data_IF_663064557863
#
_entry.id   IF_663064557863
#
_cell.length_a   1.000
_cell.length_b   1.000
_cell.length_c   1.000
_cell.angle_alpha   90.00
_cell.angle_beta   90.00
_cell.angle_gamma   90.00
#
_symmetry.space_group_name_H-M   'P 1'
#
loop_
_entity.id
_entity.type
_entity.pdbx_description
1 polymer ?
#
# COMPACT_ATOMS: atom_id res chain seq x y z
N UNK A 1 10.40 14.53 -17.08
CA UNK A 1 9.26 13.02 -17.01
C UNK A 1 9.60 11.86 -18.43
N UNK A 2 10.20 10.84 -17.37
CA UNK A 2 10.27 9.52 -18.44
C UNK A 2 9.28 8.37 -18.60
N UNK A 3 8.87 8.43 -20.06
CA UNK A 3 8.01 7.11 -19.80
C UNK A 3 8.73 5.85 -20.01
N UNK A 4 8.18 5.09 -19.29
CA UNK A 4 8.50 3.52 -19.57
C UNK A 4 7.00 2.30 -19.83
N UNK A 5 7.30 1.69 -20.11
CA UNK A 5 6.45 0.68 -20.55
C UNK A 5 6.72 -0.60 -19.44
N UNK A 6 5.65 -0.28 -18.28
CA UNK A 6 6.07 -0.88 -16.97
C UNK A 6 4.60 -2.13 -16.80
N UNK A 7 4.51 -3.40 -16.02
CA UNK A 7 3.44 -3.68 -15.49
C UNK A 7 3.09 -3.10 -14.47
N UNK A 8 1.65 -3.57 -14.16
CA UNK A 8 1.39 -3.33 -12.97
C UNK A 8 2.00 -3.28 -11.34
N UNK A 9 2.84 -4.63 -11.35
CA UNK A 9 3.74 -4.42 -10.24
C UNK A 9 5.02 -3.72 -10.21
N UNK A 10 5.09 -3.33 -11.76
CA UNK A 10 7.17 -3.12 -11.60
C UNK A 10 6.13 -1.53 -11.67
N UNK A 11 5.37 -0.86 -12.11
CA UNK A 11 4.63 0.26 -11.95
C UNK A 11 4.63 0.68 -10.50
N UNK A 12 4.20 -0.18 -9.18
CA UNK A 12 4.08 -0.12 -7.54
C UNK A 12 5.40 -0.11 -7.33
N UNK A 13 6.51 -0.82 -7.51
CA UNK A 13 7.93 -0.58 -7.01
C UNK A 13 8.90 0.37 -7.45
N UNK A 14 8.33 1.08 -8.77
CA UNK A 14 8.86 2.03 -9.39
C UNK A 14 8.31 3.20 -8.65
N UNK A 15 7.30 3.17 -8.46
CA UNK A 15 6.45 4.42 -7.48
C UNK A 15 7.17 4.70 -6.15
N UNK A 16 6.79 2.90 -5.59
CA UNK A 16 7.83 2.98 -4.75
C UNK A 16 9.45 3.89 -4.51
N UNK A 17 10.17 3.45 -5.24
CA UNK A 17 11.45 4.27 -5.48
C UNK A 17 11.49 5.22 -5.59
N UNK A 18 10.52 5.72 -6.37
CA UNK A 18 10.31 7.73 -6.59
C UNK A 18 9.76 7.99 -5.49
N UNK A 19 9.27 7.09 -4.89
CA UNK A 19 8.36 7.28 -3.78
C UNK A 19 9.29 7.70 -2.22
N UNK A 20 10.31 7.33 -2.57
CA UNK A 20 11.45 7.81 -1.34
C UNK A 20 11.74 6.69 -0.30
N UNK A 21 11.58 5.31 -0.51
CA UNK A 21 11.29 4.24 0.29
C UNK A 21 13.18 3.67 0.75
N UNK A 22 12.89 3.34 2.01
CA UNK A 22 14.00 3.14 2.30
C UNK A 22 14.07 1.11 3.18
N UNK A 23 13.44 0.39 2.33
CA UNK A 23 12.92 -0.24 2.04
C UNK A 23 11.96 -1.41 1.59
N UNK A 24 11.70 -3.06 1.32
CA UNK A 24 10.84 -3.46 0.28
C UNK A 24 11.09 -5.02 1.46
N UNK A 25 10.06 -5.23 1.75
CA UNK A 25 10.02 -6.78 2.76
C UNK A 25 8.76 -7.48 1.98
N UNK A 26 9.16 -8.23 1.57
CA UNK A 26 8.22 -9.59 1.26
C UNK A 26 8.34 -10.79 1.65
N UNK A 27 7.39 -11.79 1.43
CA UNK A 27 7.98 -13.23 0.74
C UNK A 27 7.09 -13.50 -0.09
N UNK A 28 7.71 -14.63 -0.66
CA UNK A 28 7.06 -14.64 -2.17
C UNK A 28 5.77 -15.78 -2.13
N UNK A 29 5.34 -14.77 -3.51
CA UNK A 29 3.82 -14.85 -3.65
C UNK A 29 3.31 -14.36 -4.73
N UNK A 30 2.86 -14.94 -5.97
CA UNK A 30 1.90 -14.41 -6.81
C UNK A 30 1.03 -13.77 -6.90
N UNK A 31 0.42 -12.79 -7.54
CA UNK A 31 0.73 -11.90 -8.01
C UNK A 31 2.03 -11.01 -7.57
N UNK A 32 2.38 -10.55 -6.00
CA UNK A 32 2.97 -9.59 -5.58
C UNK A 32 4.64 -9.77 -5.37
N UNK A 33 5.35 -11.05 -6.01
CA UNK A 33 6.81 -11.25 -6.19
C UNK A 33 7.38 -10.55 -6.79
N UNK A 34 7.06 -10.20 -7.90
CA UNK A 34 7.69 -9.38 -9.45
C UNK A 34 7.89 -7.40 -8.40
N UNK A 35 7.34 -7.40 -7.83
CA UNK A 35 7.59 -6.11 -6.80
C UNK A 35 8.64 -6.02 -6.24
N UNK A 36 8.65 -6.98 -5.22
CA UNK A 36 10.32 -7.31 -4.84
C UNK A 36 11.27 -7.34 -5.77
N UNK A 37 11.18 -8.38 -6.95
CA UNK A 37 12.29 -8.55 -7.75
C UNK A 37 12.73 -7.65 -8.97
N UNK A 38 11.68 -6.51 -9.14
CA UNK A 38 11.95 -5.44 -9.92
C UNK A 38 13.01 -4.36 -9.20
N UNK A 39 12.30 -4.26 -7.35
CA UNK A 39 12.99 -3.31 -6.43
C UNK A 39 14.86 -3.96 -6.32
N UNK A 40 14.67 -5.04 -6.31
CA UNK A 40 15.92 -5.76 -6.09
C UNK A 40 17.10 -5.50 -7.17
N UNK A 41 16.37 -5.80 -8.58
CA UNK A 41 17.13 -5.07 -10.06
C UNK A 41 17.51 -3.93 -9.96
N UNK A 42 16.94 -3.02 -9.20
CA UNK A 42 16.90 -1.67 -9.57
C UNK A 42 18.30 -0.86 -9.49
N UNK A 43 18.73 -0.47 -10.20
CA UNK A 43 19.99 0.36 -10.38
C UNK A 43 19.69 1.58 -9.18
N UNK A 44 18.69 2.65 -9.39
CA UNK A 44 18.50 2.97 -8.51
C UNK A 44 18.04 2.59 -6.24
N UNK A 45 17.59 1.76 -6.35
CA UNK A 45 17.64 1.07 -5.25
C UNK A 45 18.67 0.41 -4.81
N UNK A 46 19.69 0.04 -5.55
CA UNK A 46 20.95 -0.58 -5.05
C UNK A 46 21.46 0.67 -5.11
N UNK A 47 21.93 1.93 -5.90
CA UNK A 47 22.65 2.67 -5.76
C UNK A 47 21.70 3.53 -4.49
N UNK A 48 21.11 3.37 -3.68
CA UNK A 48 20.51 4.40 -2.48
C UNK A 48 20.50 3.38 -1.70
N UNK A 49 20.98 2.05 -1.49
CA UNK A 49 21.45 1.09 -0.53
C UNK A 49 19.90 0.71 0.37
N UNK A 50 18.86 0.76 -1.00
CA UNK A 50 17.48 0.08 0.16
C UNK A 50 17.45 -1.00 0.16
N UNK A 51 16.40 -1.03 1.04
CA UNK A 51 16.67 -2.79 2.30
C UNK A 51 15.60 -3.13 0.59
N UNK A 52 16.39 -4.73 0.20
CA UNK A 52 15.54 -5.52 -0.36
C UNK A 52 15.86 -6.92 -0.53
N UNK A 53 15.60 -7.53 0.80
CA UNK A 53 15.70 -8.97 1.25
C UNK A 53 14.46 -9.44 1.48
N UNK A 54 14.32 -11.05 0.68
CA UNK A 54 13.17 -11.79 1.14
C UNK A 54 12.94 -12.16 2.57
N UNK A 55 11.89 -12.06 3.21
CA UNK A 55 11.89 -12.67 4.75
C UNK A 55 11.23 -14.20 4.33
N UNK A 56 11.45 -14.42 5.86
CA UNK A 56 10.85 -15.91 6.10
C UNK A 56 9.49 -16.58 5.86
N UNK A 57 8.54 -15.23 6.12
CA UNK A 57 7.24 -15.50 5.84
C UNK A 57 6.36 -13.79 5.94
N UNK A 58 5.01 -13.71 5.73
CA UNK A 58 4.69 -12.45 6.01
C UNK A 58 4.87 -12.04 6.74
N UNK A 59 4.53 -12.37 7.74
CA UNK A 59 4.47 -11.83 9.44
C UNK A 59 5.65 -11.19 9.45
N UNK A 60 6.87 -11.35 9.40
CA UNK A 60 8.17 -11.18 9.84
C UNK A 60 8.21 -10.08 8.51
N UNK A 61 7.63 -10.02 7.04
CA UNK A 61 8.14 -9.14 6.46
C UNK A 61 7.39 -7.89 6.81
N UNK A 62 6.03 -8.33 7.23
CA UNK A 62 5.14 -7.04 7.78
C UNK A 62 5.78 -6.34 9.28
N UNK A 63 6.57 -7.18 10.44
CA UNK A 63 7.10 -6.41 11.53
C UNK A 63 7.99 -5.91 10.94
N UNK A 64 9.09 -6.08 10.28
CA UNK A 64 10.41 -5.61 9.63
C UNK A 64 10.01 -4.06 8.97
N UNK A 65 8.86 -4.01 8.11
CA UNK A 65 8.49 -3.10 7.71
C UNK A 65 7.80 -2.16 8.84
N UNK A 66 7.21 -2.23 9.77
CA UNK A 66 6.47 -1.84 10.82
C UNK A 66 7.61 -1.29 11.49
N UNK A 67 8.96 -1.59 11.68
CA UNK A 67 9.99 -1.56 12.41
C UNK A 67 10.46 -0.51 11.97
N UNK A 68 10.73 -0.26 10.56
CA UNK A 68 11.09 0.60 10.02
C UNK A 68 10.72 1.74 9.78
N UNK A 69 9.61 1.68 9.75
CA UNK A 69 8.64 2.68 10.04
C UNK A 69 8.18 3.78 11.40
N UNK A 70 8.83 2.69 12.27
CA UNK A 70 8.63 3.67 13.81
C UNK A 70 10.11 4.07 13.56
N UNK A 71 11.32 4.01 12.62
CA UNK A 71 12.09 4.81 13.32
C UNK A 71 12.17 5.57 12.07
N UNK A 72 10.83 6.08 11.29
CA UNK A 72 10.82 7.33 10.76
C UNK A 72 10.93 7.21 9.02
N UNK A 73 11.23 5.76 8.65
CA UNK A 73 11.45 5.85 7.28
C UNK A 73 10.35 5.16 6.28
N UNK A 74 10.44 5.41 5.49
CA UNK A 74 9.59 4.31 4.38
C UNK A 74 9.46 3.05 4.19
N UNK A 75 8.87 2.40 4.38
CA UNK A 75 8.44 0.86 4.24
C UNK A 75 7.22 0.68 3.22
N UNK A 76 8.07 -0.42 1.99
CA UNK A 76 6.96 -1.51 1.49
C UNK A 76 6.76 -2.58 1.78
N UNK A 77 5.98 -2.86 2.07
CA UNK A 77 5.80 -4.75 2.53
C UNK A 77 4.78 -5.10 1.10
N UNK A 78 4.93 -6.09 0.89
CA UNK A 78 3.91 -6.70 -0.78
C UNK A 78 3.58 -7.99 -0.21
N UNK A 79 2.62 -8.59 -0.30
CA UNK A 79 1.99 -10.03 -0.01
C UNK A 79 0.66 -10.29 -1.13
N UNK A 80 0.96 -11.72 -1.28
CA UNK A 80 -0.46 -12.13 -2.04
C UNK A 80 -1.65 -12.22 -0.73
N UNK A 81 -3.11 -12.14 -1.44
CA UNK A 81 -4.30 -12.01 -0.29
C UNK A 81 -4.13 -13.23 0.55
N UNK A 82 -3.49 -14.15 0.24
CA UNK A 82 -3.41 -15.18 1.37
C UNK A 82 -2.28 -15.08 2.62
N UNK A 83 -1.14 -14.21 2.20
CA UNK A 83 -0.03 -13.41 3.03
C UNK A 83 -0.45 -12.56 4.19
N UNK A 84 -1.73 -11.77 3.68
CA UNK A 84 -2.43 -11.03 4.79
C UNK A 84 -2.97 -11.84 5.59
N UNK A 85 -3.41 -12.90 5.51
CA UNK A 85 -4.03 -14.21 6.84
C UNK A 85 -2.65 -14.51 7.60
N UNK A 86 -1.34 -14.80 6.99
CA UNK A 86 -0.09 -15.01 8.06
C UNK A 86 0.33 -13.46 8.56
N UNK A 87 -0.20 -12.51 8.14
CA UNK A 87 0.02 -10.88 8.57
C UNK A 87 -0.54 -10.54 9.47
N UNK A 88 -1.81 -10.79 9.64
CA UNK A 88 -2.93 -10.07 9.89
C UNK A 88 -2.94 -9.37 11.51
N UNK A 89 -1.84 -10.40 12.07
CA UNK A 89 -2.34 -9.74 13.73
C UNK A 89 -1.09 -8.67 13.87
N UNK A 90 0.06 -8.59 13.13
CA UNK A 90 0.96 -7.47 12.99
C UNK A 90 -0.15 -6.60 11.88
N UNK A 91 -0.66 -6.61 11.09
CA UNK A 91 -1.31 -6.05 10.26
C UNK A 91 -2.48 -4.92 11.61
N UNK A 92 -3.28 -5.56 12.14
CA UNK A 92 -4.18 -4.93 12.55
C UNK A 92 -3.50 -4.00 13.90
N UNK A 93 -2.61 -4.43 14.77
CA UNK A 93 -1.27 -4.25 15.57
C UNK A 93 -1.14 -2.24 14.87
N UNK A 94 -0.75 -3.00 14.13
CA UNK A 94 0.01 -1.35 13.21
C UNK A 94 -1.49 -0.59 12.82
N UNK A 95 -2.31 -0.70 12.32
CA UNK A 95 -3.45 -0.20 12.86
C UNK A 95 -3.89 0.92 14.10
N UNK A 96 -3.27 0.33 14.73
CA UNK A 96 -3.90 0.82 16.62
C UNK A 96 -2.28 1.38 16.98
N UNK A 97 -1.21 1.18 16.02
CA UNK A 97 -0.07 1.86 16.71
C UNK A 97 0.20 3.17 15.74
N UNK A 98 -0.43 2.49 14.72
CA UNK A 98 -0.07 3.54 13.53
C UNK A 98 1.21 3.92 12.91
N UNK A 99 2.05 4.61 12.02
CA UNK A 99 3.22 5.03 11.32
C UNK A 99 3.85 6.34 11.53
N UNK A 100 5.33 6.41 11.68
CA UNK A 100 5.84 7.34 11.89
C UNK A 100 6.90 7.66 10.73
N UNK A 101 7.38 6.93 9.91
CA UNK A 101 7.82 7.16 8.75
C UNK A 101 6.54 6.09 7.37
N UNK A 102 6.24 6.82 6.20
CA UNK A 102 5.40 6.11 5.80
C UNK A 102 5.21 4.70 5.69
N UNK A 103 4.09 4.10 5.40
CA UNK A 103 3.90 2.63 5.43
C UNK A 103 2.92 2.53 4.61
N UNK A 104 3.39 1.48 3.37
CA UNK A 104 2.57 1.02 2.25
C UNK A 104 2.17 -0.49 2.65
N UNK A 105 1.16 -0.79 2.91
CA UNK A 105 1.19 -2.49 2.32
C UNK A 105 0.37 -2.70 1.16
N UNK A 106 1.07 -3.93 0.61
CA UNK A 106 0.45 -3.89 -1.14
C UNK A 106 0.07 -5.32 -1.08
N UNK A 107 -1.16 -5.31 -1.22
CA UNK A 107 -2.54 -6.70 -1.47
C UNK A 107 -2.82 -7.08 -2.87
N UNK A 108 -1.82 -7.90 -2.86
CA UNK A 108 -1.92 -8.75 -4.84
C UNK A 108 -2.58 -9.78 -4.52
N UNK A 109 -4.55 -9.74 -4.88
CA UNK A 109 -5.91 -10.22 -4.77
C UNK A 109 -5.77 -11.67 -6.10
N UNK A 110 -5.78 -12.36 -6.28
CA UNK A 110 -5.90 -13.25 -7.21
C UNK A 110 -7.50 -13.89 -7.22
N UNK A 111 -8.52 -13.03 -7.87
CA UNK A 111 -9.99 -13.67 -8.40
C UNK A 111 -9.55 -14.70 -9.69
N UNK A 112 -10.72 -15.63 -9.16
CA UNK A 112 -10.83 -16.48 -10.01
C UNK A 112 -9.46 -17.99 -9.40
N UNK A 113 -8.91 -18.09 -8.67
CA UNK A 113 -7.62 -18.68 -8.27
C UNK A 113 -6.13 -18.96 -8.94
N UNK A 114 -6.15 -18.01 -10.12
CA UNK A 114 -5.49 -18.26 -10.94
C UNK A 114 -3.88 -18.70 -10.46
N UNK A 115 -3.30 -18.83 -9.73
CA UNK A 115 -2.41 -19.40 -8.74
C UNK A 115 -2.56 -19.56 -7.39
N UNK A 116 -3.69 -19.56 -6.28
CA UNK A 116 -4.13 -19.20 -5.07
C UNK A 116 -4.67 -20.52 -4.94
N UNK A 117 -5.05 -20.67 -3.66
CA UNK A 117 -6.23 -22.07 -3.13
C UNK A 117 -7.30 -21.38 -2.79
N UNK A 118 -7.30 -20.35 -2.09
CA UNK A 118 -8.66 -19.61 -2.12
C UNK A 118 -8.59 -18.51 -2.92
N UNK A 119 -9.96 -17.75 -2.66
CA UNK A 119 -10.52 -16.18 -3.76
C UNK A 119 -11.07 -15.29 -1.49
N UNK A 120 -10.14 -14.36 -2.01
CA UNK A 120 -9.94 -13.39 -0.41
C UNK A 120 -10.05 -11.92 -1.23
N UNK A 121 -11.16 -11.17 -0.40
CA UNK A 121 -11.10 -9.84 -0.83
C UNK A 121 -9.98 -8.94 -0.20
N UNK A 122 -9.22 -8.33 -0.32
CA UNK A 122 -8.14 -7.91 0.76
C UNK A 122 -8.69 -6.18 1.70
N UNK A 123 -9.72 -5.88 0.66
CA UNK A 123 -10.65 -4.75 1.19
C UNK A 123 -11.17 -5.14 2.32
N UNK A 124 -11.61 -6.23 2.68
CA UNK A 124 -12.11 -6.53 4.23
C UNK A 124 -11.40 -6.29 5.22
N UNK A 125 -9.93 -6.28 5.11
CA UNK A 125 -8.98 -6.30 6.03
C UNK A 125 -8.51 -4.95 6.03
N UNK A 126 -8.47 -4.03 5.16
CA UNK A 126 -8.90 -2.40 5.30
C UNK A 126 -9.40 -1.82 6.01
N UNK A 127 -10.97 -2.61 5.64
CA UNK A 127 -12.44 -1.93 6.06
C UNK A 127 -12.16 -2.46 7.52
N UNK A 128 -11.91 -3.61 8.28
CA UNK A 128 -11.94 -4.63 9.71
C UNK A 128 -10.57 -3.23 10.20
N UNK A 129 -9.13 -3.11 9.63
CA UNK A 129 -8.54 -2.49 10.96
C UNK A 129 -8.81 -1.02 10.48
N UNK A 130 -9.90 -0.33 9.89
CA UNK A 130 -9.96 0.93 9.98
C UNK A 130 -8.77 1.92 9.37
N UNK A 131 -8.58 2.04 8.01
CA UNK A 131 -7.60 2.19 8.01
C UNK A 131 -7.49 2.47 6.37
N UNK A 132 -7.11 3.09 5.69
CA UNK A 132 -7.04 3.88 4.05
C UNK A 132 -6.66 2.98 3.55
N UNK A 133 -7.54 2.56 1.94
CA UNK A 133 -7.47 2.01 1.34
C UNK A 133 -7.53 2.77 -0.07
N UNK A 134 -6.43 2.15 -0.84
CA UNK A 134 -6.35 2.50 -2.43
C UNK A 134 -6.37 1.77 -3.44
N UNK A 135 -6.83 1.47 -4.54
CA UNK A 135 -7.23 0.55 -5.70
C UNK A 135 -7.10 0.97 -7.07
N UNK A 136 -5.94 1.18 -7.47
CA UNK A 136 -5.84 1.51 -9.42
C UNK A 136 -6.10 0.69 -10.29
N UNK A 137 -6.89 1.34 -11.02
CA UNK A 137 -7.67 1.40 -12.09
C UNK A 137 -6.01 0.59 -13.41
N UNK A 138 -5.65 1.23 -13.41
CA UNK A 138 -4.47 1.11 -14.39
C UNK A 138 -2.73 1.14 -13.75
N UNK A 139 -1.76 1.21 -14.96
CA UNK A 139 -0.59 1.57 -14.40
C UNK A 139 0.02 2.27 -14.36
N UNK A 140 -0.67 4.05 -14.59
CA UNK A 140 -0.03 5.10 -13.63
C UNK A 140 -0.71 5.53 -12.88
N UNK A 141 -1.67 4.58 -12.53
CA UNK A 141 -2.72 5.23 -10.78
C UNK A 141 -1.59 4.73 -9.96
N UNK A 142 -1.50 2.92 -10.24
CA UNK A 142 -0.81 2.04 -9.46
C UNK A 142 0.62 3.07 -9.08
N UNK A 143 1.70 3.40 -10.20
CA UNK A 143 2.68 4.29 -9.93
C UNK A 143 1.77 5.35 -9.07
N UNK A 144 1.49 6.33 -9.30
CA UNK A 144 0.37 7.38 -8.35
C UNK A 144 0.66 7.09 -7.21
N UNK A 145 -0.84 6.46 -7.18
CA UNK A 145 -0.75 6.23 -5.51
C UNK A 145 0.26 5.30 -5.00
N UNK A 146 0.82 5.01 -5.29
CA UNK A 146 2.11 4.26 -4.76
C UNK A 146 3.11 5.79 -4.01
N UNK A 147 3.36 6.28 -4.67
CA UNK A 147 3.90 7.33 -3.77
C UNK A 147 3.12 8.32 -3.34
N UNK A 148 2.20 8.53 -3.68
CA UNK A 148 1.04 9.38 -2.60
C UNK A 148 0.90 8.55 -1.53
N UNK A 149 0.61 7.35 -1.53
CA UNK A 149 0.59 6.36 -0.64
C UNK A 149 1.53 6.74 0.36
N UNK A 150 2.32 6.96 0.61
CA UNK A 150 3.67 7.08 1.23
C UNK A 150 3.34 8.33 2.09
N UNK A 151 2.77 9.34 1.48
CA UNK A 151 2.86 10.76 2.24
C UNK A 151 1.17 10.85 2.69
N UNK A 152 0.56 10.13 2.23
CA UNK A 152 -0.75 9.82 2.64
C UNK A 152 -0.47 8.83 3.87
N UNK A 153 0.44 8.12 4.40
CA UNK A 153 0.50 7.48 5.39
C UNK A 153 1.20 8.07 6.12
N UNK A 154 1.91 9.26 5.90
CA UNK A 154 2.77 10.33 6.95
C UNK A 154 1.97 10.76 7.61
N UNK A 155 0.99 11.48 6.77
CA UNK A 155 -0.14 12.73 6.89
C UNK A 155 -1.10 12.02 8.34
N UNK A 156 -1.43 11.13 7.97
CA UNK A 156 -2.33 10.59 8.60
C UNK A 156 -1.63 9.78 10.10
N UNK A 157 -0.35 9.37 9.93
CA UNK A 157 0.26 8.81 10.92
C UNK A 157 -0.76 7.01 11.17
N UNK A 158 -0.91 6.30 10.48
CA UNK A 158 -1.06 5.50 9.45
C UNK A 158 -0.86 4.69 8.53
N UNK A 159 -0.86 2.93 8.37
CA UNK A 159 -0.66 2.21 7.50
C UNK A 159 -1.79 3.06 6.20
N UNK A 160 -1.35 2.54 4.82
CA UNK A 160 -2.01 2.42 3.72
C UNK A 160 -2.17 1.37 3.61
N UNK A 161 -3.34 0.45 2.95
CA UNK A 161 -3.43 -0.33 1.93
C UNK A 161 -3.80 -0.20 0.57
N UNK A 162 -2.65 -0.98 -0.05
CA UNK A 162 -2.74 -0.65 -2.06
C UNK A 162 -3.18 -2.01 -1.79
N UNK A 163 -4.51 -1.85 -2.63
CA UNK A 163 -5.00 -3.39 -3.46
C UNK A 163 -4.83 -3.40 -4.92
N UNK A 164 -4.75 -4.47 -5.12
CA UNK A 164 -4.14 -4.62 -6.62
C UNK A 164 -5.05 -6.17 -7.18
N UNK A 165 -5.09 -6.49 -8.23
CA UNK A 165 -5.50 -7.78 -8.72
C UNK A 165 -4.75 -8.18 -9.65
N UNK A 166 -4.61 -9.42 -9.99
CA UNK A 166 -3.96 -10.33 -10.64
C UNK A 166 -3.97 -9.61 -12.27
N UNK A 167 -4.98 -9.26 -12.91
CA UNK A 167 -5.10 -8.65 -14.39
C UNK A 167 -4.04 -7.02 -14.53
N UNK A 168 -4.43 -6.29 -13.12
CA UNK A 168 -3.40 -5.71 -13.51
C UNK A 168 -1.96 -5.65 -12.92
N UNK A 169 -1.90 -6.37 -12.14
CA UNK A 169 -0.61 -7.19 -11.89
C UNK A 169 0.39 -7.31 -12.84
N UNK A 170 -0.19 -8.00 -13.99
CA UNK A 170 0.44 -8.59 -15.32
C UNK A 170 0.06 -8.13 -16.60
N UNK A 171 -0.73 -6.77 -16.85
CA UNK A 171 -0.70 -6.24 -17.87
C UNK A 171 0.26 -5.01 -17.79
N UNK A 172 0.78 -4.68 -18.99
CA UNK A 172 1.48 -3.10 -19.60
C UNK A 172 0.51 -2.39 -20.28
N UNK A 173 1.52 -1.44 -19.80
CA UNK A 173 1.31 -0.23 -20.25
C UNK A 173 2.18 1.26 -20.04
N UNK A 174 2.41 2.19 -20.70
CA UNK A 174 3.42 3.50 -20.85
C UNK A 174 3.09 3.78 -19.41
N UNK A 175 4.26 4.70 -18.70
CA UNK A 175 4.00 5.06 -17.23
C UNK A 175 4.64 6.10 -17.16
N UNK A 176 4.06 7.21 -17.26
CA UNK A 176 4.83 8.71 -17.15
C UNK A 176 5.62 8.70 -15.68
N UNK A 177 6.89 8.19 -15.98
CA UNK A 177 7.73 9.02 -13.87
C UNK A 177 7.93 9.82 -14.05
N UNK A 178 8.31 10.22 -12.19
CA UNK A 178 8.53 11.93 -11.85
C UNK A 178 10.16 11.59 -10.83
N UNK A 179 10.58 12.83 -10.88
CA UNK A 179 11.54 12.42 -10.03
C UNK A 179 12.11 12.17 -8.33
N UNK A 180 12.65 10.84 -8.25
CA UNK A 180 12.31 10.03 -6.91
C UNK A 180 12.61 11.39 -5.90
N UNK A 181 11.68 11.26 -4.65
CA UNK A 181 12.13 11.87 -3.59
C UNK A 181 13.36 11.29 -2.93
N UNK A 182 14.01 12.51 -1.76
CA UNK A 182 14.90 11.72 -1.05
C UNK A 182 13.95 11.02 -0.37
N UNK A 183 15.01 10.53 0.56
CA UNK A 183 14.50 9.56 1.83
C UNK A 183 14.90 9.78 2.85
N UNK A 184 13.71 9.75 3.80
CA UNK A 184 13.60 9.75 5.09
C UNK A 184 14.51 9.78 5.93
N UNK A 185 15.27 11.10 6.99
CA UNK A 185 16.36 11.10 7.90
C UNK A 185 15.26 9.81 9.35
N UNK A 186 16.41 9.36 9.80
CA UNK A 186 15.86 8.39 10.51
C UNK A 186 15.25 9.06 11.88
N UNK A 187 14.24 9.03 11.92
CA UNK A 187 13.48 9.76 13.91
C UNK A 187 12.64 8.97 14.59
N UNK A 188 12.93 8.99 15.36
CA UNK A 188 12.62 8.35 16.12
C UNK A 188 11.24 8.96 17.07
N UNK A 189 9.93 8.83 17.63
CA UNK A 189 8.58 9.47 17.80
C UNK A 189 8.93 9.68 18.87
N UNK A 190 8.43 10.94 18.81
CA UNK A 190 8.51 11.85 20.59
C UNK A 190 8.25 10.91 22.27
N UNK A 191 6.85 10.13 21.11
CA UNK A 191 6.49 9.36 22.79
C UNK A 191 6.69 8.10 22.47
N UNK A 192 7.60 7.16 22.46
CA UNK A 192 7.88 5.71 22.04
C UNK A 192 6.92 4.98 22.67
N UNK A 193 6.27 5.20 23.56
CA UNK A 193 5.24 4.44 24.10
C UNK A 193 3.81 4.14 23.05
N UNK A 194 3.68 4.86 22.32
CA UNK A 194 2.65 4.76 21.30
C UNK A 194 2.77 3.28 20.72
N UNK A 195 3.81 2.98 20.67
CA UNK A 195 4.36 1.42 19.80
C UNK A 195 4.20 0.78 20.72
N UNK A 196 3.94 0.56 22.25
CA UNK A 196 3.63 -0.40 23.06
C UNK A 196 2.27 -0.72 23.44
N UNK A 197 1.90 -1.98 22.66
CA UNK A 197 0.56 -2.39 23.16
C UNK A 197 0.04 -2.54 24.05
N UNK A 198 0.44 -2.29 25.19
CA UNK A 198 -0.34 -2.85 26.21
C UNK A 198 -1.93 -2.52 26.79
N UNK A 199 -2.41 -3.15 27.06
CA UNK A 199 -3.83 -3.05 27.06
C UNK A 199 -4.53 -1.49 27.41
N UNK A 200 -3.96 -0.56 28.11
CA UNK A 200 -4.47 0.62 28.88
C UNK A 200 -3.38 1.65 27.86
N UNK A 201 -2.50 1.23 26.74
CA UNK A 201 -2.03 2.33 25.52
C UNK A 201 -3.34 1.80 24.57
N UNK A 202 -3.07 0.36 23.98
CA UNK A 202 -3.84 0.00 22.82
C UNK A 202 -5.19 0.78 23.46
N UNK A 203 -6.23 0.89 24.14
CA UNK A 203 -7.20 1.45 24.17
C UNK A 203 -7.37 2.86 23.77
N UNK A 204 -6.24 3.49 24.45
CA UNK A 204 -6.10 5.11 24.37
C UNK A 204 -5.62 5.12 22.49
N UNK A 205 -4.75 4.23 21.80
CA UNK A 205 -4.35 4.32 20.77
C UNK A 205 -6.15 4.43 20.10
N UNK A 206 -6.83 2.63 19.93
CA UNK A 206 -7.78 2.41 19.40
C UNK A 206 -9.13 3.85 19.68
N UNK A 207 -9.40 4.64 20.46
CA UNK A 207 -9.79 5.90 20.63
C UNK A 207 -9.70 6.66 19.62
N UNK A 208 -8.24 7.23 19.54
CA UNK A 208 -7.64 7.64 18.48
C UNK A 208 -7.74 7.89 17.14
N UNK A 209 -7.85 6.43 16.88
CA UNK A 209 -8.39 5.54 15.31
C UNK A 209 -9.19 5.87 15.26
N UNK A 210 -10.16 5.53 15.97
CA UNK A 210 -11.84 6.29 15.72
C UNK A 210 -11.56 7.36 15.48
N UNK A 211 -11.05 8.29 16.05
CA UNK A 211 -11.09 9.69 15.95
C UNK A 211 -10.54 10.36 14.58
N UNK A 212 -9.74 9.39 14.14
CA UNK A 212 -9.45 9.80 12.65
C UNK A 212 -9.77 9.75 11.61
N UNK A 213 -11.39 8.36 11.55
CA UNK A 213 -12.66 8.18 10.46
C UNK A 213 -12.85 9.27 9.42
N UNK A 214 -12.91 10.30 10.72
CA UNK A 214 -13.63 11.49 9.72
C UNK A 214 -12.74 12.05 8.73
N UNK A 215 -10.89 12.39 9.20
CA UNK A 215 -10.19 13.04 8.30
C UNK A 215 -9.75 12.01 7.34
N UNK A 216 -10.09 10.40 6.95
CA UNK A 216 -9.82 9.49 6.15
C UNK A 216 -10.75 9.73 4.91
N UNK A 217 -12.19 10.07 5.78
CA UNK A 217 -13.21 10.34 4.96
C UNK A 217 -13.20 11.45 4.04
N UNK A 218 -12.53 12.48 5.03
CA UNK A 218 -12.52 13.77 4.01
C UNK A 218 -10.95 13.24 3.41
N UNK A 219 -10.23 13.00 3.28
CA UNK A 219 -9.00 12.69 2.70
C UNK A 219 -9.63 11.79 1.06
N UNK A 220 -10.04 11.11 1.44
CA UNK A 220 -11.16 10.31 0.36
C UNK A 220 -12.02 11.11 -0.49
N UNK A 221 -12.87 11.73 -0.06
CA UNK A 221 -13.47 13.19 -0.86
C UNK A 221 -12.91 14.25 -1.43
N UNK A 222 -12.10 14.44 -1.19
CA UNK A 222 -11.29 15.21 -1.81
C UNK A 222 -9.74 14.91 -2.68
N UNK A 223 -9.93 13.26 -2.89
CA UNK A 223 -8.76 12.68 -3.39
C UNK A 223 -8.67 13.13 -4.95
N UNK A 224 -7.88 13.05 -5.40
CA UNK A 224 -7.97 13.28 -6.96
C UNK A 224 -7.99 11.84 -7.87
N UNK A 225 -8.05 10.86 -7.01
CA UNK A 225 -7.96 9.66 -7.67
C UNK A 225 -9.14 9.21 -7.49
N UNK A 226 -10.26 9.64 -6.84
CA UNK A 226 -11.84 9.53 -7.55
C UNK A 226 -12.66 10.34 -7.77
N UNK A 227 -13.44 10.09 -8.99
CA UNK A 227 -13.94 10.77 -9.94
C UNK A 227 -15.83 10.60 -9.58
N UNK A 228 -16.22 11.74 -9.91
CA UNK A 228 -17.55 11.85 -10.00
C UNK A 228 -18.41 11.92 -11.57
N UNK A 229 -18.62 10.91 -12.50
CA UNK A 229 -18.99 11.10 -13.81
C UNK A 229 -20.19 11.16 -13.68
N UNK A 230 -21.11 12.34 -13.88
CA UNK A 230 -22.56 12.67 -14.19
C UNK A 230 -22.99 12.18 -15.44
N UNK A 231 -23.83 11.15 -15.12
CA UNK A 231 -24.91 10.38 -16.48
C UNK A 231 -25.75 11.32 -16.71
N UNK A 232 -26.33 11.63 -18.10
CA UNK A 232 -27.94 12.16 -18.50
C UNK A 232 -28.82 10.89 -17.95
N UNK A 233 -28.83 9.72 -17.82
CA UNK A 233 -29.83 9.13 -17.12
C UNK A 233 -29.34 9.29 -15.80
N UNK A 234 -30.69 9.34 -14.89
CA UNK A 234 -30.10 9.39 -13.36
C UNK A 234 -30.94 8.03 -12.84
N UNK A 235 -31.88 7.31 -13.39
CA UNK A 235 -32.22 5.78 -12.84
C UNK A 235 -31.69 5.02 -12.32
N UNK A 236 -29.89 4.96 -12.45
CA UNK A 236 -28.82 3.93 -12.05
C UNK A 236 -27.76 4.90 -11.49
N UNK A 237 -27.50 4.98 -10.36
CA UNK A 237 -26.18 5.00 -9.93
C UNK A 237 -25.50 4.05 -9.92
N UNK A 238 -23.59 4.01 -10.35
CA UNK A 238 -22.42 2.67 -10.12
C UNK A 238 -21.56 3.12 -9.80
N UNK A 239 -20.63 2.74 -8.73
CA UNK A 239 -20.35 2.79 -7.95
C UNK A 239 -18.68 1.53 -8.18
N UNK A 240 -17.44 2.24 -8.50
CA UNK A 240 -16.81 1.31 -9.63
C UNK A 240 -15.43 1.64 -8.94
N UNK A 241 -13.90 0.44 -8.40
CA UNK A 241 -13.21 0.84 -7.91
C UNK A 241 -11.93 -0.11 -8.62
N UNK A 242 -10.52 -0.06 -8.70
CA UNK A 242 -9.60 -0.37 -9.13
C UNK A 242 -9.86 -1.08 -11.13
N UNK A 243 -9.70 -1.86 -10.83
CA UNK A 243 -9.72 -2.41 -12.82
C UNK A 243 -11.47 -2.65 -13.05
N UNK A 244 -12.58 -2.77 -12.15
CA UNK A 244 -14.04 -2.60 -11.97
C UNK A 244 -14.17 -1.17 -12.99
N UNK A 245 -13.61 -0.08 -12.24
CA UNK A 245 -13.84 1.33 -13.38
C UNK A 245 -13.70 0.81 -14.65
N UNK A 246 -12.34 0.06 -15.49
CA UNK A 246 -12.17 0.17 -16.77
C UNK A 246 -13.43 -0.62 -17.75
N UNK A 247 -13.66 -1.66 -16.83
CA UNK A 247 -14.94 -2.51 -17.49
C UNK A 247 -16.56 -1.76 -17.31
N UNK A 248 -16.73 -1.03 -16.61
CA UNK A 248 -18.09 -0.29 -16.12
C UNK A 248 -17.69 0.88 -17.24
N UNK A 249 -16.36 1.21 -18.13
CA UNK A 249 -16.15 2.54 -19.42
C UNK A 249 -15.87 1.92 -20.37
N UNK A 250 -16.09 0.31 -20.70
CA UNK A 250 -15.94 -0.20 -22.03
C UNK A 250 -17.55 -0.81 -22.32
#
# INVERSE_FOLDING_TARGET
>A
MQKQLLLGVEAIAQGAIDGGISGVFAYPGTPSTEITEYIQESKQAIARNVHRMWSANEKTAMEAALGMSYAGKRALVCMKHVGMNVAADCFMNAAITGANGGMVVVAADDPSMHSSQNEQDSRMYGKFALIPIMEPSNQQEAYEMTRYAFDLSEQMGTPVLLRITTRLAHSRAGVETREAKAENEMRLPEDKRQFVLLPAIAKKRYKLLLEKQAAFEEASDNSSFNQYIDGADKSMGIVACGIGYNYLME
#
